data_IF_061224543071
#
_entry.id   IF_061224543071
#
_cell.length_a   1.000
_cell.length_b   1.000
_cell.length_c   1.000
_cell.angle_alpha   90.00
_cell.angle_beta   90.00
_cell.angle_gamma   90.00
#
_symmetry.space_group_name_H-M   'P 1'
#
loop_
_entity.id
_entity.type
_entity.pdbx_description
1 polymer ?
#
# COMPACT_ATOMS: atom_id res chain seq x y z
N UNK A 1 -7.46 -25.94 -25.65
CA UNK A 1 -7.39 -24.61 -24.80
C UNK A 1 -7.91 -23.93 -26.32
N UNK A 2 -8.80 -23.55 -26.26
CA UNK A 2 -9.76 -22.63 -27.15
C UNK A 2 -9.01 -20.90 -27.40
N UNK A 3 -8.37 -20.67 -28.69
CA UNK A 3 -7.82 -19.63 -28.87
C UNK A 3 -8.83 -18.14 -27.86
N UNK A 4 -10.10 -18.51 -27.83
CA UNK A 4 -10.46 -17.42 -27.31
C UNK A 4 -10.27 -17.40 -25.24
N UNK A 5 -9.92 -18.43 -24.55
CA UNK A 5 -9.51 -18.72 -23.36
C UNK A 5 -8.44 -17.88 -23.85
N UNK A 6 -7.02 -18.29 -24.77
CA UNK A 6 -5.97 -17.42 -24.42
C UNK A 6 -6.29 -16.16 -24.71
N UNK A 7 -7.05 -15.75 -25.62
CA UNK A 7 -7.43 -14.00 -25.79
C UNK A 7 -7.57 -13.17 -24.12
N UNK A 8 -8.77 -14.03 -24.02
CA UNK A 8 -9.11 -13.50 -22.48
C UNK A 8 -8.37 -13.53 -21.29
N UNK A 9 -7.47 -14.61 -20.96
CA UNK A 9 -6.36 -14.58 -20.16
C UNK A 9 -5.52 -13.66 -20.13
N UNK A 10 -4.87 -13.14 -21.35
CA UNK A 10 -4.20 -12.19 -22.00
C UNK A 10 -4.93 -10.58 -21.78
N UNK A 11 -6.06 -10.29 -22.08
CA UNK A 11 -6.98 -9.50 -21.46
C UNK A 11 -7.03 -9.15 -19.67
N UNK A 12 -7.13 -10.18 -19.41
CA UNK A 12 -7.03 -10.15 -17.59
C UNK A 12 -5.58 -9.62 -16.95
N UNK A 13 -4.57 -10.16 -17.72
CA UNK A 13 -3.30 -10.15 -17.06
C UNK A 13 -3.11 -8.45 -17.43
N UNK A 14 -3.19 -7.89 -18.79
CA UNK A 14 -3.06 -6.38 -19.12
C UNK A 14 -3.91 -5.66 -18.47
N UNK A 15 -5.41 -6.06 -18.03
CA UNK A 15 -5.46 -5.11 -17.06
C UNK A 15 -5.72 -5.05 -16.23
N UNK A 16 -4.75 -6.02 -15.29
CA UNK A 16 -4.30 -6.63 -13.83
C UNK A 16 -2.51 -5.24 -13.66
N UNK A 17 -1.90 -5.31 -14.80
CA UNK A 17 -0.37 -4.98 -15.22
C UNK A 17 -1.06 -3.11 -15.11
N UNK A 18 -2.13 -2.68 -15.39
CA UNK A 18 -2.37 -1.44 -15.68
C UNK A 18 -3.40 -0.73 -14.20
N UNK A 19 -3.84 -1.90 -13.38
CA UNK A 19 -4.40 -0.94 -12.76
C UNK A 19 -3.07 -0.86 -11.49
N UNK A 20 -1.99 -2.04 -11.08
CA UNK A 20 -0.89 -2.28 -10.90
C UNK A 20 0.07 -0.87 -11.02
N UNK A 21 0.22 -0.53 -12.00
CA UNK A 21 0.96 0.78 -12.59
C UNK A 21 0.50 2.11 -12.46
N UNK A 22 -1.14 1.84 -12.49
CA UNK A 22 -1.76 2.88 -12.05
C UNK A 22 -1.85 3.50 -10.39
N UNK A 23 -1.85 2.51 -9.49
CA UNK A 23 -1.69 2.81 -8.41
C UNK A 23 -0.48 2.66 -7.81
N UNK A 24 0.99 2.38 -8.70
CA UNK A 24 1.98 2.76 -7.89
C UNK A 24 2.34 3.93 -9.11
N UNK A 25 1.46 4.95 -9.66
CA UNK A 25 1.65 6.18 -10.19
C UNK A 25 0.73 7.24 -9.28
N UNK A 26 -0.27 6.53 -8.81
CA UNK A 26 -0.95 7.58 -7.69
C UNK A 26 0.33 7.87 -6.35
N UNK A 27 0.26 6.43 -5.95
CA UNK A 27 1.50 6.65 -4.75
C UNK A 27 2.96 7.47 -4.58
N UNK A 28 3.52 6.94 -6.14
CA UNK A 28 4.88 8.04 -6.43
C UNK A 28 4.75 9.54 -6.42
N UNK A 29 3.10 9.79 -6.96
CA UNK A 29 2.73 10.99 -7.15
C UNK A 29 2.18 11.58 -5.60
N UNK A 30 2.00 10.84 -4.64
CA UNK A 30 1.67 11.28 -3.33
C UNK A 30 3.14 11.26 -2.27
N UNK A 31 3.80 10.64 -2.32
CA UNK A 31 5.24 10.67 -1.76
C UNK A 31 6.20 11.75 -2.43
N UNK A 32 6.00 12.09 -3.82
CA UNK A 32 7.00 12.86 -4.59
C UNK A 32 7.48 14.57 -3.77
N UNK A 33 6.25 14.95 -3.04
CA UNK A 33 6.31 16.62 -2.04
C UNK A 33 7.54 16.06 -0.83
N UNK A 34 7.62 14.86 -0.40
CA UNK A 34 8.10 14.49 0.70
C UNK A 34 9.62 13.88 0.75
N UNK A 35 9.54 12.90 -0.50
CA UNK A 35 11.05 12.78 -0.43
C UNK A 35 11.35 12.39 -2.16
N UNK A 36 12.81 12.84 -2.15
CA UNK A 36 13.40 13.02 -3.48
C UNK A 36 14.05 11.32 -4.06
N UNK A 37 13.80 10.81 -5.01
CA UNK A 37 14.23 10.10 -5.99
C UNK A 37 15.89 10.03 -5.99
N UNK A 38 16.67 9.33 -5.50
CA UNK A 38 18.26 9.31 -6.15
C UNK A 38 18.23 9.41 -7.59
N UNK A 39 19.28 10.49 -7.81
CA UNK A 39 19.83 10.84 -9.13
C UNK A 39 20.08 9.85 -10.04
N UNK A 40 19.43 9.96 -11.45
CA UNK A 40 18.98 8.96 -12.28
C UNK A 40 17.95 7.95 -12.60
N UNK A 41 17.61 7.43 -13.68
CA UNK A 41 16.31 7.15 -14.12
C UNK A 41 16.52 6.01 -13.73
N UNK A 42 16.98 4.95 -13.29
CA UNK A 42 16.86 3.89 -12.46
C UNK A 42 16.70 3.88 -11.61
N UNK A 43 17.24 4.77 -9.86
CA UNK A 43 16.35 4.81 -9.41
C UNK A 43 15.13 5.55 -9.35
N UNK A 44 14.53 6.21 -9.98
CA UNK A 44 12.81 6.66 -10.38
C UNK A 44 12.26 5.11 -10.57
N UNK A 45 12.54 4.73 -11.76
CA UNK A 45 12.22 3.69 -12.20
C UNK A 45 11.82 2.25 -10.26
N UNK A 46 12.98 2.20 -10.14
CA UNK A 46 12.87 1.77 -8.94
C UNK A 46 11.81 1.92 -7.90
N UNK A 47 12.01 2.99 -7.68
CA UNK A 47 11.16 3.73 -6.87
C UNK A 47 9.84 3.42 -7.24
N UNK A 48 9.40 3.70 -7.98
CA UNK A 48 7.85 3.35 -8.92
C UNK A 48 7.38 1.92 -8.74
N UNK A 49 8.27 0.92 -9.17
CA UNK A 49 8.47 -0.21 -9.57
C UNK A 49 8.02 -0.86 -7.80
N UNK A 50 9.01 -0.45 -7.25
CA UNK A 50 8.49 -0.74 -5.50
C UNK A 50 7.21 -0.14 -4.82
N UNK A 51 6.61 0.35 -5.23
CA UNK A 51 4.99 1.30 -5.32
C UNK A 51 3.94 0.93 -5.78
N UNK A 52 4.59 0.35 -7.16
CA UNK A 52 3.74 -0.44 -7.96
C UNK A 52 3.37 -1.99 -7.70
N UNK A 53 5.12 -2.60 -7.67
CA UNK A 53 5.08 -3.70 -7.05
C UNK A 53 4.29 -4.53 -6.11
N UNK A 54 4.15 -3.32 -4.76
CA UNK A 54 3.29 -3.73 -3.60
C UNK A 54 2.24 -3.63 -3.73
N UNK A 55 1.56 -2.73 -4.41
CA UNK A 55 0.19 -3.10 -4.50
C UNK A 55 -0.30 -4.23 -5.92
N UNK A 56 0.64 -4.64 -6.22
CA UNK A 56 0.16 -5.92 -6.64
C UNK A 56 0.12 -7.45 -6.42
N UNK A 57 0.19 -7.45 -5.19
CA UNK A 57 0.71 -8.11 -3.93
C UNK A 57 -0.71 -8.36 -3.68
N UNK A 58 -0.98 -9.90 -3.82
CA UNK A 58 -2.69 -10.02 -2.62
C UNK A 58 -2.12 -10.00 -1.46
N UNK A 59 -2.61 -9.42 -0.50
CA UNK A 59 -2.48 -9.44 0.60
C UNK A 59 -4.04 -9.62 1.61
N UNK A 60 -4.34 -10.21 2.52
CA UNK A 60 -5.52 -10.39 3.57
C UNK A 60 -5.06 -9.74 4.61
N UNK A 61 -6.03 -9.47 5.81
CA UNK A 61 -5.95 -9.02 6.96
C UNK A 61 -5.43 -9.98 7.82
N UNK A 62 -4.40 -9.70 7.96
CA UNK A 62 -3.61 -10.97 9.35
C UNK A 62 -2.67 -11.57 8.37
N UNK A 63 -2.18 -11.11 7.04
CA UNK A 63 -1.20 -11.91 6.27
C UNK A 63 0.07 -12.18 6.69
N UNK A 64 0.50 -13.41 7.13
CA UNK A 64 1.84 -13.29 7.11
C UNK A 64 3.00 -12.93 6.23
N UNK A 65 2.69 -12.94 5.08
CA UNK A 65 3.56 -12.30 3.62
C UNK A 65 3.84 -10.86 4.09
N UNK A 66 3.01 -10.16 4.56
CA UNK A 66 3.28 -8.50 5.03
C UNK A 66 4.78 -8.78 6.09
N UNK A 67 4.92 -9.62 6.68
CA UNK A 67 6.07 -9.67 7.55
C UNK A 67 7.68 -9.56 6.68
N UNK A 68 7.08 -10.20 5.31
CA UNK A 68 8.16 -10.76 4.24
C UNK A 68 8.38 -8.56 3.24
N UNK A 69 6.70 -8.38 3.27
CA UNK A 69 6.69 -7.66 2.34
C UNK A 69 7.52 -6.27 3.11
N UNK A 70 7.16 -6.18 3.77
CA UNK A 70 7.48 -4.87 4.79
C UNK A 70 9.20 -4.51 4.68
N UNK A 71 10.12 -5.42 5.39
CA UNK A 71 12.11 -5.26 4.80
C UNK A 71 11.88 -4.81 3.71
N UNK A 72 11.66 -5.77 2.68
CA UNK A 72 11.78 -5.76 1.77
C UNK A 72 11.35 -4.31 0.88
N UNK A 73 9.99 -4.00 0.97
CA UNK A 73 9.89 -2.73 0.64
C UNK A 73 10.72 -1.49 1.24
N UNK A 74 10.43 -1.54 2.63
CA UNK A 74 11.62 -0.43 3.43
C UNK A 74 13.47 -0.17 2.58
N UNK A 75 13.83 -1.88 2.45
CA UNK A 75 15.39 -1.75 1.93
C UNK A 75 15.29 -0.91 0.25
N UNK A 76 13.81 -1.39 -0.46
CA UNK A 76 14.17 -0.58 -1.83
C UNK A 76 13.87 0.83 -1.76
N UNK A 77 13.01 1.27 -0.88
CA UNK A 77 12.47 2.66 -0.85
C UNK A 77 13.13 3.21 -0.59
N UNK A 78 14.20 2.87 0.95
CA UNK A 78 14.92 3.64 1.39
C UNK A 78 16.58 3.65 0.42
N UNK A 79 16.65 2.79 -0.14
CA UNK A 79 17.70 2.69 -1.79
C UNK A 79 17.65 3.84 -2.33
N UNK A 80 16.06 3.25 -3.37
CA UNK A 80 15.96 4.35 -4.13
C UNK A 80 15.27 6.16 -3.80
N UNK A 81 15.51 6.60 -2.42
CA UNK A 81 15.45 7.53 -2.02
C UNK A 81 16.09 8.33 -1.35
N UNK A 82 16.24 9.99 -1.54
CA UNK A 82 17.37 10.57 -0.86
C UNK A 82 16.91 11.85 0.18
N UNK A 83 17.49 12.18 1.12
CA UNK A 83 17.01 12.98 2.23
C UNK A 83 17.21 12.76 3.08
N UNK A 84 17.11 13.84 4.40
CA UNK A 84 16.85 13.03 5.59
C UNK A 84 16.18 12.16 5.96
N UNK A 85 16.88 10.65 6.82
CA UNK A 85 17.14 9.61 7.01
C UNK A 85 15.39 9.50 7.64
N UNK A 86 15.28 10.37 9.12
CA UNK A 86 13.87 10.55 9.80
C UNK A 86 12.90 10.24 8.98
N UNK A 87 12.77 11.36 7.99
CA UNK A 87 11.78 12.18 7.41
C UNK A 87 11.44 10.82 6.06
N UNK A 88 12.95 9.97 5.40
CA UNK A 88 12.51 9.13 4.56
C UNK A 88 11.67 7.70 5.34
N UNK A 89 12.38 7.38 6.54
CA UNK A 89 11.51 6.28 7.00
C UNK A 89 10.16 6.61 7.37
N UNK A 90 10.17 7.92 7.62
CA UNK A 90 8.68 8.30 8.48
C UNK A 90 7.69 8.04 7.33
N UNK A 91 7.95 8.78 5.86
CA UNK A 91 7.27 8.80 4.70
C UNK A 91 6.92 7.14 4.30
N UNK A 92 8.14 6.11 4.86
CA UNK A 92 8.02 4.96 3.97
C UNK A 92 7.06 3.97 4.96
N UNK A 93 6.57 4.10 6.10
CA UNK A 93 5.85 3.76 7.20
C UNK A 93 4.31 4.51 6.83
N UNK A 94 4.25 5.20 6.47
CA UNK A 94 3.38 6.08 5.96
C UNK A 94 2.55 5.53 4.93
N UNK A 95 3.22 5.66 3.83
CA UNK A 95 3.15 4.99 2.74
C UNK A 95 2.53 3.20 2.60
N UNK A 96 3.36 2.61 2.81
CA UNK A 96 3.51 1.38 3.26
C UNK A 96 2.18 0.92 4.18
N UNK A 97 1.77 1.59 5.29
CA UNK A 97 0.68 1.01 6.33
C UNK A 97 -0.67 1.65 5.62
N UNK A 98 -0.79 3.04 4.49
CA UNK A 98 -1.50 3.33 4.03
C UNK A 98 -1.77 2.01 2.44
N UNK A 99 -0.78 1.79 1.90
CA UNK A 99 -1.24 0.64 0.91
C UNK A 99 -1.35 -0.69 1.24
N UNK A 100 -0.77 -1.23 2.39
CA UNK A 100 -1.45 -2.35 3.02
C UNK A 100 -2.69 -2.53 3.85
N UNK A 101 -3.11 -1.46 3.92
CA UNK A 101 -4.63 -1.38 4.83
C UNK A 101 -5.54 -1.27 3.59
N UNK A 102 -5.57 -0.39 2.32
CA UNK A 102 -6.24 -0.51 1.36
C UNK A 102 -6.10 -1.98 0.49
N UNK A 103 -5.03 -2.42 0.58
CA UNK A 103 -5.08 -4.19 -0.32
C UNK A 103 -5.48 -4.98 0.54
N UNK A 104 -5.33 -5.06 1.81
CA UNK A 104 -6.01 -5.96 2.84
C UNK A 104 -7.35 -6.16 2.86
N UNK A 105 -7.76 -4.19 2.85
CA UNK A 105 -9.60 -4.53 2.88
C UNK A 105 -10.26 -4.75 1.57
N UNK A 106 -9.84 -4.48 0.66
CA UNK A 106 -9.90 -4.76 -1.06
C UNK A 106 -9.80 -6.48 -0.91
N UNK A 107 -8.86 -6.66 -0.72
CA UNK A 107 -8.62 -8.35 -0.70
C UNK A 107 -9.34 -9.17 0.18
N UNK A 108 -9.59 -9.02 1.24
CA UNK A 108 -10.42 -9.62 2.03
C UNK A 108 -11.92 -9.49 1.72
N UNK A 109 -12.55 -8.30 1.24
CA UNK A 109 -13.90 -8.57 0.98
C UNK A 109 -14.37 -9.31 -0.42
N UNK A 110 -13.02 -9.32 -1.04
CA UNK A 110 -13.42 -9.90 -2.66
C UNK A 110 -13.26 -11.56 -2.17
N UNK A 111 -12.57 -11.84 -1.64
CA UNK A 111 -12.65 -13.77 -1.03
C UNK A 111 -14.17 -13.72 -1.01
N UNK A 112 -14.68 -12.99 0.28
CA UNK A 112 -15.71 -13.21 0.72
C UNK A 112 -16.51 -13.37 -0.43
N UNK A 113 -16.91 -12.80 -1.34
CA UNK A 113 -18.30 -12.71 -2.19
C UNK A 113 -17.91 -13.74 -3.58
N UNK A 114 -16.95 -13.83 -4.66
CA UNK A 114 -16.74 -14.67 -5.38
C UNK A 114 -15.42 -14.88 -5.95
N UNK A 115 -15.30 -15.60 -6.18
CA UNK A 115 -14.12 -16.45 -6.90
C UNK A 115 -13.72 -16.71 -8.11
N UNK A 116 -14.31 -15.69 -8.79
CA UNK A 116 -14.41 -15.63 -10.32
C UNK A 116 -13.36 -14.42 -10.83
N UNK A 117 -12.18 -14.85 -11.83
CA UNK A 117 -11.52 -13.81 -12.14
C UNK A 117 -11.91 -13.03 -12.77
N UNK A 118 -13.15 -12.58 -13.23
CA UNK A 118 -13.57 -11.50 -13.22
C UNK A 118 -13.44 -10.54 -12.16
N UNK A 119 -14.05 -10.83 -11.14
CA UNK A 119 -13.63 -10.38 -10.11
C UNK A 119 -12.63 -9.50 -9.19
N UNK A 120 -11.72 -10.32 -9.25
CA UNK A 120 -10.73 -10.33 -9.45
C UNK A 120 -9.87 -9.07 -9.63
N UNK A 121 -10.07 -9.07 -11.18
CA UNK A 121 -9.82 -7.92 -11.87
C UNK A 121 -10.58 -6.38 -11.09
N UNK A 122 -11.94 -6.63 -10.83
CA UNK A 122 -12.99 -5.30 -10.20
C UNK A 122 -12.21 -4.96 -9.26
N UNK A 123 -11.73 -5.98 -8.62
CA UNK A 123 -11.07 -4.99 -7.42
C UNK A 123 -10.01 -4.50 -7.44
N UNK A 124 -9.34 -5.34 -7.64
CA UNK A 124 -7.71 -4.70 -7.99
C UNK A 124 -8.03 -2.93 -8.87
N UNK A 125 -9.16 -3.26 -9.62
CA UNK A 125 -9.59 -1.42 -10.07
C UNK A 125 -9.95 -0.89 -9.20
N UNK A 126 -10.60 -1.40 -8.17
CA UNK A 126 -11.09 0.00 -7.25
C UNK A 126 -9.72 0.23 -6.47
N UNK A 127 -8.06 -0.67 -6.43
CA UNK A 127 -7.24 0.28 -5.71
C UNK A 127 -6.66 1.72 -5.90
N UNK A 128 -6.81 1.72 -7.29
CA UNK A 128 -6.39 3.56 -8.31
C UNK A 128 -7.64 3.80 -8.21
N UNK A 129 -8.78 3.63 -7.91
CA UNK A 129 -10.11 4.28 -7.74
C UNK A 129 -10.05 4.94 -6.50
N UNK A 130 -9.62 4.21 -5.16
CA UNK A 130 -8.83 4.86 -3.96
C UNK A 130 -7.80 5.47 -4.13
N UNK A 131 -6.49 5.34 -4.23
CA UNK A 131 -5.51 6.15 -4.38
C UNK A 131 -5.62 7.57 -5.48
N UNK A 132 -6.27 7.43 -6.48
CA UNK A 132 -6.76 8.48 -7.37
C UNK A 132 -7.55 9.24 -7.08
N UNK A 133 -8.41 9.34 -6.19
CA UNK A 133 -9.76 10.39 -5.79
C UNK A 133 -8.20 11.36 -4.15
N UNK A 134 -7.44 10.38 -3.88
CA UNK A 134 -7.19 10.47 -2.19
C UNK A 134 -6.18 11.66 -2.98
N UNK A 135 -5.19 11.16 -4.12
CA UNK A 135 -3.94 12.22 -4.36
C UNK A 135 -4.67 13.75 -5.18
N UNK A 136 -5.78 13.66 -6.15
CA UNK A 136 -6.87 14.36 -6.27
C UNK A 136 -7.24 15.61 -4.95
N UNK A 137 -7.57 14.96 -4.04
CA UNK A 137 -7.83 15.77 -2.88
C UNK A 137 -6.89 16.38 -2.24
N UNK A 138 -5.78 15.84 -2.27
CA UNK A 138 -4.32 15.89 -1.34
C UNK A 138 -4.09 16.91 -2.64
N UNK A 139 -3.22 16.81 -3.31
CA UNK A 139 -2.91 17.32 -4.24
C UNK A 139 -3.07 18.90 -4.25
N UNK A 140 -3.77 19.65 -3.89
CA UNK A 140 -4.35 21.16 -3.74
C UNK A 140 -3.68 21.40 -2.52
N UNK A 141 -3.28 20.55 -1.54
CA UNK A 141 -2.82 20.91 0.13
C UNK A 141 -1.49 20.34 -0.34
N UNK A 142 -1.20 19.82 -1.19
CA UNK A 142 0.57 19.21 -1.18
C UNK A 142 1.76 20.17 -1.35
N UNK A 143 2.41 20.47 -0.80
CA UNK A 143 3.62 21.52 -1.00
C UNK A 143 3.92 21.13 -2.81
N UNK A 144 4.37 22.46 -3.43
CA UNK A 144 4.55 22.13 -4.83
C UNK A 144 6.02 22.09 -5.05
N UNK A 145 6.70 22.30 -3.70
CA UNK A 145 8.49 22.37 -3.39
C UNK A 145 8.91 21.54 -2.12
N UNK A 146 9.57 20.42 -2.68
CA UNK A 146 9.91 19.48 -1.19
C UNK A 146 9.60 20.42 -0.07
N UNK A 147 9.15 19.23 1.31
CA UNK A 147 8.92 19.54 2.79
C UNK A 147 10.25 19.66 3.30
N UNK A 148 10.53 20.70 3.64
CA UNK A 148 11.31 20.74 4.75
C UNK A 148 10.73 21.23 6.22
N UNK A 149 10.74 19.94 6.78
CA UNK A 149 10.31 19.94 8.07
C UNK A 149 12.02 19.71 9.82
N UNK A 150 11.45 20.11 10.52
CA UNK A 150 12.64 20.36 11.33
C UNK A 150 12.66 19.02 11.84
N UNK A 151 14.17 18.56 12.33
CA UNK A 151 13.41 17.26 12.34
C UNK A 151 13.45 16.59 13.81
N UNK A 152 12.67 17.84 14.45
CA UNK A 152 11.91 17.70 15.30
C UNK A 152 10.39 16.98 14.86
N UNK A 153 10.31 17.63 14.37
CA UNK A 153 8.71 17.57 13.74
C UNK A 153 9.15 15.88 12.86
N UNK A 154 9.57 15.58 12.31
CA UNK A 154 10.23 14.13 11.58
C UNK A 154 10.12 13.29 12.47
N UNK A 155 10.31 13.34 13.69
CA UNK A 155 10.36 12.55 15.02
C UNK A 155 9.03 12.37 15.48
N UNK A 156 8.42 13.60 15.40
CA UNK A 156 6.63 13.68 15.98
C UNK A 156 5.74 12.66 15.04
N UNK A 157 6.33 12.94 13.52
CA UNK A 157 5.47 12.36 12.65
C UNK A 157 5.50 10.77 12.51
N UNK A 158 7.12 10.41 12.69
CA UNK A 158 7.51 9.05 12.53
C UNK A 158 6.57 8.12 14.22
N UNK A 159 6.75 8.80 15.25
CA UNK A 159 6.18 8.06 16.35
C UNK A 159 4.62 8.37 16.15
N UNK A 160 3.88 9.15 15.13
CA UNK A 160 2.71 8.52 14.93
C UNK A 160 1.97 7.74 14.09
N UNK A 161 3.63 7.96 12.72
CA UNK A 161 3.50 6.64 11.88
C UNK A 161 3.76 5.45 12.57
N UNK A 162 4.15 5.02 13.60
CA UNK A 162 4.79 3.95 14.34
C UNK A 162 3.46 3.25 14.78
N UNK A 163 2.17 4.28 15.26
CA UNK A 163 1.04 3.62 15.70
C UNK A 163 -0.09 2.74 14.76
N UNK A 164 -0.07 3.05 13.38
CA UNK A 164 -0.20 2.47 12.40
C UNK A 164 0.47 1.08 11.81
N UNK A 165 1.33 1.22 12.04
CA UNK A 165 2.67 0.20 11.58
C UNK A 165 2.55 -1.23 13.08
N UNK A 166 2.69 -0.29 14.18
CA UNK A 166 2.34 -2.11 15.12
C UNK A 166 1.26 -2.64 14.89
N UNK A 167 0.04 -1.59 15.33
CA UNK A 167 -1.22 -2.18 14.70
C UNK A 167 -1.43 -3.49 13.50
N UNK A 168 -0.83 -2.74 12.55
CA UNK A 168 -0.61 -3.86 11.97
C UNK A 168 0.25 -5.01 11.69
N UNK A 169 1.03 -4.93 12.30
CA UNK A 169 1.89 -6.18 12.50
C UNK A 169 1.38 -6.75 13.56
N UNK A 170 0.59 -6.41 15.23
CA UNK A 170 -0.33 -6.78 15.57
C UNK A 170 -1.26 -7.51 15.52
N UNK A 171 -1.75 -7.06 14.24
CA UNK A 171 -3.01 -7.90 13.88
C UNK A 171 -2.13 -9.59 13.10
N UNK A 172 -0.96 -9.46 12.18
CA UNK A 172 -0.54 -10.17 11.68
C UNK A 172 -0.26 -11.47 12.97
N UNK A 173 0.62 -10.73 14.03
CA UNK A 173 0.77 -11.63 15.00
C UNK A 173 -0.13 -12.53 15.78
N UNK A 174 -1.16 -11.63 15.78
CA UNK A 174 -2.79 -12.16 16.42
C UNK A 174 -3.27 -13.00 15.50
N UNK A 175 -3.50 -12.91 14.25
CA UNK A 175 -3.99 -14.13 13.46
C UNK A 175 -3.26 -14.70 13.07
N UNK A 176 -1.80 -15.31 12.83
CA UNK A 176 -1.07 -16.45 12.98
C UNK A 176 -0.74 -17.16 13.76
N UNK A 177 -1.71 -16.62 15.29
CA UNK A 177 -1.50 -17.84 16.37
C UNK A 177 -2.76 -17.96 16.73
N UNK A 178 -4.14 -17.85 15.97
CA UNK A 178 -5.47 -18.33 15.67
C UNK A 178 -5.83 -18.83 14.55
N UNK A 179 -5.15 -19.19 13.23
CA UNK A 179 -5.82 -19.39 12.07
C UNK A 179 -6.67 -20.92 12.20
N UNK A 180 -6.66 -21.66 13.16
CA UNK A 180 -8.12 -22.52 13.14
C UNK A 180 -9.27 -22.26 14.03
N UNK A 181 -9.07 -20.89 14.63
CA UNK A 181 -10.39 -20.87 15.64
C UNK A 181 -11.43 -19.13 14.91
N UNK A 182 -10.99 -18.74 14.06
CA UNK A 182 -11.31 -17.46 13.46
C UNK A 182 -12.96 -17.11 13.17
N UNK A 183 -13.48 -17.08 14.82
CA UNK A 183 -15.04 -17.02 14.29
C UNK A 183 -15.20 -15.57 13.86
N UNK A 184 -16.05 -14.96 12.60
CA UNK A 184 -16.96 -14.11 11.99
C UNK A 184 -17.08 -12.29 12.76
N UNK A 185 -16.92 -12.90 14.02
CA UNK A 185 -17.16 -11.25 14.64
C UNK A 185 -15.77 -10.85 14.83
N UNK A 186 -14.59 -11.90 15.12
CA UNK A 186 -12.87 -11.80 14.95
C UNK A 186 -12.45 -10.63 13.92
N UNK A 187 -12.99 -11.14 12.67
CA UNK A 187 -12.69 -10.60 11.54
C UNK A 187 -13.15 -9.10 11.06
N UNK A 188 -14.33 -8.63 11.87
CA UNK A 188 -14.76 -7.34 12.13
C UNK A 188 -14.29 -6.47 12.71
N UNK A 189 -13.61 -6.90 14.01
CA UNK A 189 -13.14 -6.30 14.62
C UNK A 189 -11.65 -5.97 14.05
N UNK A 190 -10.63 -7.05 13.67
CA UNK A 190 -9.71 -6.48 13.20
C UNK A 190 -9.61 -5.62 11.96
N UNK A 191 -10.93 -5.68 11.17
CA UNK A 191 -10.65 -4.33 9.92
C UNK A 191 -11.46 -3.21 9.99
N UNK A 192 -11.68 -3.23 11.61
CA UNK A 192 -11.75 -1.49 12.24
C UNK A 192 -10.34 -1.53 12.34
N UNK A 193 -9.43 -2.39 12.99
CA UNK A 193 -8.01 -1.79 13.23
C UNK A 193 -7.34 -2.08 12.05
N UNK A 194 -7.57 -2.30 11.72
CA UNK A 194 -6.99 -1.89 9.96
C UNK A 194 -7.24 -0.16 9.46
N UNK A 195 -8.35 -0.28 9.55
CA UNK A 195 -9.26 1.26 9.12
C UNK A 195 -9.04 2.03 10.01
N UNK A 196 -8.32 2.38 11.23
CA UNK A 196 -7.90 3.26 12.24
C UNK A 196 -6.68 3.91 11.71
N UNK A 197 -5.75 2.87 11.48
CA UNK A 197 -4.33 3.66 11.06
C UNK A 197 -4.95 4.25 9.49
N UNK A 198 -5.80 4.34 8.51
CA UNK A 198 -6.18 4.78 7.31
C UNK A 198 -6.88 6.57 7.80
N UNK A 199 -7.42 6.09 8.67
CA UNK A 199 -8.41 7.53 9.43
C UNK A 199 -7.31 8.14 9.68
N UNK A 200 -6.16 8.03 10.91
CA UNK A 200 -5.60 8.84 11.63
C UNK A 200 -4.51 9.51 10.43
N UNK A 201 -4.19 8.76 9.52
CA UNK A 201 -3.35 9.28 7.92
C UNK A 201 -4.00 9.75 7.11
N UNK A 202 -5.08 9.98 7.31
CA UNK A 202 -5.87 11.27 6.43
C UNK A 202 -6.52 12.36 7.22
N UNK A 203 -6.33 12.38 8.67
CA UNK A 203 -6.62 13.45 9.62
C UNK A 203 -5.54 14.00 10.13
#
# INVERSE_FOLDING_TARGET
MRMRDVLWQIWLNCGYFLTVAASGFFLYKLCAPFVRPRNGRFWRVLLFLTLAGSTGMVIWIGDPNLLYTLPAFFALFLLSTRGDRIGRVAVCIILFCLEMSVCALLDTYVERINRNALYDVLVRLARPLVFGPLWLLLRRRLPREPVVLSRRLWKLVLGLAAMPLCALIAVVLLTFRRYDSIEVNTVAMYQGMVVLPFVFLTS
#
